data_IF_264388156119
#
_entry.id   IF_264388156119
#
_cell.length_a   1.000
_cell.length_b   1.000
_cell.length_c   1.000
_cell.angle_alpha   90.00
_cell.angle_beta   90.00
_cell.angle_gamma   90.00
#
_symmetry.space_group_name_H-M   'P 1'
#
loop_
_entity.id
_entity.type
_entity.pdbx_description
1 polymer ?
#
# COMPACT_ATOMS: atom_id res chain seq x y z
N UNK A 1 -15.84 -21.31 3.15
CA UNK A 1 -15.05 -20.32 2.20
C UNK A 1 -15.42 -18.39 2.61
N UNK A 2 -14.51 -17.72 2.47
CA UNK A 2 -14.77 -16.97 3.53
C UNK A 2 -16.13 -15.68 3.10
N UNK A 3 -16.88 -15.23 3.19
CA UNK A 3 -17.95 -14.27 2.58
C UNK A 3 -17.01 -12.79 2.67
N UNK A 4 -16.82 -12.33 1.19
CA UNK A 4 -16.61 -11.07 0.69
C UNK A 4 -17.79 -10.02 1.23
N UNK A 5 -17.69 -8.98 1.77
CA UNK A 5 -18.32 -8.16 2.40
C UNK A 5 -18.55 -6.77 1.89
N UNK A 6 -17.49 -6.22 0.24
CA UNK A 6 -17.46 -5.77 -0.07
C UNK A 6 -16.79 -6.38 -1.53
N UNK A 7 -17.33 -7.10 -2.27
CA UNK A 7 -18.05 -7.71 -3.23
C UNK A 7 -17.06 -7.13 -4.66
N UNK A 8 -17.58 -5.66 -4.39
CA UNK A 8 -17.55 -4.39 -5.92
C UNK A 8 -16.16 -3.72 -5.58
N UNK A 9 -15.42 -3.76 -4.49
CA UNK A 9 -14.07 -3.27 -4.49
C UNK A 9 -13.14 -4.09 -4.15
N UNK A 10 -13.70 -5.81 -4.23
CA UNK A 10 -13.06 -6.77 -4.05
C UNK A 10 -12.91 -7.25 -5.97
N UNK A 11 -13.86 -7.04 -6.63
CA UNK A 11 -13.77 -6.99 -8.13
C UNK A 11 -13.50 -6.47 -8.90
N UNK A 12 -12.91 -5.16 -8.28
CA UNK A 12 -12.24 -3.83 -8.63
C UNK A 12 -10.46 -4.29 -8.71
N UNK A 13 -10.50 -4.46 -7.65
CA UNK A 13 -8.87 -5.41 -6.82
C UNK A 13 -8.35 -6.93 -7.98
N UNK A 14 -9.46 -7.92 -8.37
CA UNK A 14 -9.05 -8.93 -9.00
C UNK A 14 -9.09 -8.22 -10.37
N UNK A 15 -10.02 -7.27 -10.84
CA UNK A 15 -9.56 -6.69 -12.16
C UNK A 15 -8.04 -6.14 -12.69
N UNK A 16 -7.70 -5.72 -11.39
CA UNK A 16 -6.56 -4.78 -11.78
C UNK A 16 -5.27 -5.17 -11.16
N UNK A 17 -5.42 -6.32 -10.35
CA UNK A 17 -4.08 -6.98 -9.13
C UNK A 17 -4.51 -8.85 -9.70
N UNK A 18 -4.60 -8.93 -10.81
CA UNK A 18 -5.00 -10.08 -10.74
C UNK A 18 -3.87 -10.94 -10.25
N UNK A 19 -2.54 -10.93 -10.63
CA UNK A 19 -0.83 -11.23 -10.80
C UNK A 19 -0.69 -11.83 -9.26
N UNK A 20 -1.70 -10.74 -8.49
CA UNK A 20 -1.15 -11.07 -6.79
C UNK A 20 -1.96 -12.40 -6.60
N UNK A 21 -3.00 -13.14 -7.33
CA UNK A 21 -3.36 -13.94 -7.26
C UNK A 21 -2.47 -15.43 -7.75
N UNK A 22 -3.06 -15.00 -9.21
CA UNK A 22 -2.26 -16.02 -10.58
C UNK A 22 -1.05 -16.63 -9.83
N UNK A 23 -0.19 -15.08 -9.56
CA UNK A 23 1.36 -15.57 -9.88
C UNK A 23 2.21 -15.93 -8.08
N UNK A 24 1.44 -14.98 -7.67
CA UNK A 24 2.15 -14.93 -6.03
C UNK A 24 1.27 -15.38 -4.98
N UNK A 25 -0.08 -16.07 -5.17
CA UNK A 25 -0.78 -17.27 -4.57
C UNK A 25 -1.54 -16.16 -3.69
N UNK A 26 -1.78 -14.99 -3.51
CA UNK A 26 -2.09 -14.01 -2.11
C UNK A 26 -3.83 -15.17 -2.65
N UNK A 27 -4.10 -14.90 -1.18
CA UNK A 27 -5.82 -15.42 -1.01
C UNK A 27 -6.21 -14.35 -0.11
N UNK A 28 -7.48 -14.31 -0.07
CA UNK A 28 -8.59 -13.10 0.64
C UNK A 28 -8.22 -14.01 2.38
N UNK A 29 -8.04 -13.29 3.37
CA UNK A 29 -8.05 -13.77 4.66
C UNK A 29 -8.75 -13.03 5.53
N UNK A 30 -9.49 -11.99 4.72
CA UNK A 30 -10.17 -11.04 5.67
C UNK A 30 -10.81 -9.98 4.89
N UNK A 31 -12.28 -9.59 5.15
CA UNK A 31 -12.94 -8.58 3.98
C UNK A 31 -13.93 -7.73 5.54
N UNK A 32 -13.92 -6.59 5.36
CA UNK A 32 -14.87 -5.59 6.60
C UNK A 32 -15.59 -4.75 5.44
N UNK A 33 -16.72 -4.61 5.47
CA UNK A 33 -17.44 -3.21 5.05
C UNK A 33 -18.29 -2.11 5.98
N UNK A 34 -17.86 -0.99 6.08
CA UNK A 34 -18.83 -0.77 7.14
C UNK A 34 -19.15 0.91 6.04
N UNK A 35 -20.64 1.59 6.49
CA UNK A 35 -21.45 2.62 6.18
C UNK A 35 -21.92 2.37 4.63
N UNK A 36 -22.19 1.60 4.51
CA UNK A 36 -22.77 0.49 3.30
C UNK A 36 -21.70 0.72 2.28
N UNK A 37 -20.37 0.03 2.14
CA UNK A 37 -19.72 0.00 1.46
C UNK A 37 -18.61 0.80 1.71
N UNK A 38 -18.66 2.49 1.54
CA UNK A 38 -18.39 3.71 1.79
C UNK A 38 -16.49 3.42 2.81
N UNK A 39 -16.52 2.32 3.41
CA UNK A 39 -15.56 2.29 4.59
C UNK A 39 -15.32 0.77 3.37
N UNK A 40 -13.98 0.06 3.17
CA UNK A 40 -13.62 -1.22 2.94
C UNK A 40 -12.80 -1.60 3.10
N UNK A 41 -12.57 -2.53 3.95
CA UNK A 41 -11.00 -3.40 4.00
C UNK A 41 -11.43 -4.45 3.45
N UNK A 42 -9.95 -5.16 2.78
CA UNK A 42 -9.62 -6.46 1.92
C UNK A 42 -8.47 -6.40 2.73
N UNK A 43 -8.07 -7.80 3.20
CA UNK A 43 -6.59 -8.37 3.42
C UNK A 43 -6.36 -9.79 3.13
N UNK A 44 -5.20 -9.28 1.86
CA UNK A 44 -4.90 -10.33 1.16
C UNK A 44 -3.27 -11.28 2.11
N UNK A 45 -3.27 -12.21 1.89
CA UNK A 45 -2.42 -13.64 2.54
C UNK A 45 -1.60 -14.60 1.95
N UNK A 46 -0.49 -14.53 1.57
CA UNK A 46 0.23 -15.67 0.97
C UNK A 46 1.53 -16.06 1.38
N UNK A 47 2.39 -17.23 1.30
CA UNK A 47 3.24 -17.61 1.81
C UNK A 47 4.28 -16.99 2.49
N UNK A 48 4.21 -15.48 2.35
CA UNK A 48 5.37 -14.83 2.71
C UNK A 48 4.84 -13.10 3.21
N UNK A 49 3.83 -13.04 2.90
CA UNK A 49 3.49 -11.44 3.37
C UNK A 49 1.73 -11.39 3.15
N UNK A 50 1.77 -9.84 4.14
CA UNK A 50 0.32 -9.71 4.00
C UNK A 50 -0.18 -8.03 2.90
N UNK A 51 -0.70 -8.22 2.25
CA UNK A 51 -1.49 -6.76 1.85
C UNK A 51 -2.85 -6.59 2.39
N UNK A 52 -2.77 -5.18 2.81
CA UNK A 52 -4.11 -4.77 2.97
C UNK A 52 -4.39 -3.91 2.21
N UNK A 53 -5.57 -3.90 1.27
CA UNK A 53 -6.26 -3.03 0.72
C UNK A 53 -7.09 -2.40 1.74
N UNK A 54 -7.67 -0.71 1.56
CA UNK A 54 -8.93 -0.12 1.86
C UNK A 54 -9.36 0.87 1.12
N UNK A 55 -10.49 0.98 1.02
CA UNK A 55 -10.60 2.21 0.88
C UNK A 55 -11.86 3.16 1.45
N UNK A 56 -11.51 4.56 1.35
CA UNK A 56 -12.12 5.00 2.55
C UNK A 56 -12.36 7.00 1.51
N UNK A 57 -13.78 7.35 1.71
CA UNK A 57 -14.34 8.13 0.73
C UNK A 57 -14.02 8.34 -0.40
N UNK A 58 -13.91 7.10 -1.24
CA UNK A 58 -13.53 6.98 -2.79
C UNK A 58 -12.36 6.96 -2.89
N UNK A 59 -11.12 6.87 -2.12
CA UNK A 59 -9.76 6.88 -2.21
C UNK A 59 -8.99 5.67 -1.62
N UNK A 60 -8.59 4.23 -2.92
CA UNK A 60 -8.09 3.39 -2.60
C UNK A 60 -6.89 3.24 -2.22
N UNK A 61 -6.38 2.35 -1.14
CA UNK A 61 -4.84 2.31 -0.66
C UNK A 61 -4.79 1.67 -0.54
N UNK A 62 -3.36 0.57 -0.59
CA UNK A 62 -2.68 -0.67 -0.43
C UNK A 62 -1.20 -0.31 0.39
N UNK A 63 -1.73 -1.45 1.24
CA UNK A 63 -0.03 -1.96 1.98
C UNK A 63 0.42 -2.73 2.24
N UNK A 64 1.50 -3.47 2.42
CA UNK A 64 2.11 -4.09 2.95
C UNK A 64 2.72 -4.73 4.24
N UNK A 65 2.04 -5.82 4.91
CA UNK A 65 2.52 -5.83 6.26
C UNK A 65 3.55 -7.59 6.60
N UNK A 66 3.96 -7.43 7.38
CA UNK A 66 4.17 -9.07 7.67
C UNK A 66 3.25 -9.92 7.80
N UNK A 67 3.66 -10.91 8.00
CA UNK A 67 2.72 -12.32 8.44
C UNK A 67 2.04 -12.26 9.52
N UNK A 68 2.89 -11.07 10.70
CA UNK A 68 2.06 -11.05 12.26
C UNK A 68 1.88 -9.52 12.01
N UNK A 69 1.50 -9.35 10.86
CA UNK A 69 0.96 -7.78 10.93
C UNK A 69 -0.70 -8.17 11.09
N UNK A 70 -1.43 -6.62 12.16
CA UNK A 70 -2.49 -7.50 12.48
C UNK A 70 -3.59 -7.18 11.42
N UNK A 71 -4.73 -8.53 11.42
CA UNK A 71 -5.85 -7.90 10.59
C UNK A 71 -6.77 -7.76 11.06
N UNK A 72 -6.90 -5.91 10.84
CA UNK A 72 -7.71 -5.12 10.83
C UNK A 72 -7.40 -3.36 10.20
N UNK A 73 -7.90 -2.56 10.45
CA UNK A 73 -8.03 -1.32 10.29
C UNK A 73 -7.06 -0.82 10.66
N UNK A 74 -6.07 -0.69 11.95
CA UNK A 74 -4.66 0.55 12.59
C UNK A 74 -3.88 -0.61 11.51
N UNK A 75 -3.34 0.49 11.43
CA UNK A 75 -1.46 0.52 10.85
C UNK A 75 -0.60 0.46 11.87
N UNK A 76 -0.80 1.27 12.62
CA UNK A 76 0.45 1.08 13.91
C UNK A 76 -0.50 1.13 15.32
N UNK A 77 0.13 -0.06 16.10
CA UNK A 77 -0.52 -1.02 17.28
C UNK A 77 0.90 -0.37 18.50
N UNK A 78 0.32 -0.27 19.44
CA UNK A 78 1.17 0.12 20.59
C UNK A 78 2.55 0.93 20.15
N UNK A 79 2.75 1.64 19.21
CA UNK A 79 3.88 2.47 18.13
C UNK A 79 4.37 1.74 18.32
N UNK A 80 4.09 0.26 17.51
CA UNK A 80 4.67 -0.57 16.28
C UNK A 80 4.19 -0.36 15.18
N UNK A 81 4.78 0.05 14.19
CA UNK A 81 4.02 -0.25 12.58
C UNK A 81 4.14 -1.67 11.80
N UNK A 82 2.96 -1.68 11.45
CA UNK A 82 3.15 -3.15 11.04
C UNK A 82 2.72 -3.03 9.58
N UNK A 83 2.30 -1.71 9.03
CA UNK A 83 1.78 -1.51 7.45
C UNK A 83 2.76 -0.06 7.26
N UNK A 84 2.62 -0.69 5.55
CA UNK A 84 3.89 0.07 4.95
C UNK A 84 3.26 0.70 3.43
N UNK A 85 2.71 1.60 3.69
CA UNK A 85 1.81 1.99 2.19
C UNK A 85 3.12 2.08 0.54
N UNK A 86 2.17 1.13 0.16
CA UNK A 86 3.03 1.02 -1.10
C UNK A 86 3.68 1.72 -2.21
N UNK A 87 2.93 2.94 -2.29
CA UNK A 87 3.66 3.77 -2.83
C UNK A 87 5.05 4.31 -2.27
N UNK A 88 5.52 4.42 -0.77
CA UNK A 88 6.18 4.97 -0.16
C UNK A 88 7.46 3.38 -0.32
N UNK A 89 6.77 2.20 -0.49
CA UNK A 89 7.73 1.25 -0.45
C UNK A 89 8.28 0.85 -1.88
N UNK A 90 7.50 1.38 -3.03
CA UNK A 90 8.30 1.86 -4.57
C UNK A 90 8.85 2.59 -4.46
N UNK A 91 8.72 3.68 -4.12
CA UNK A 91 10.17 5.09 -3.97
C UNK A 91 11.41 4.21 -3.26
N UNK A 92 11.11 3.74 -2.04
CA UNK A 92 12.35 3.21 -1.70
C UNK A 92 13.02 1.88 -2.29
N UNK A 93 12.14 1.46 -2.89
CA UNK A 93 13.49 -0.07 -3.67
C UNK A 93 13.80 0.84 -4.70
N UNK A 94 12.91 1.96 -5.56
CA UNK A 94 13.32 2.81 -6.83
C UNK A 94 14.38 3.28 -6.41
N UNK A 95 14.58 3.96 -5.24
CA UNK A 95 15.46 5.58 -4.55
C UNK A 95 14.93 6.52 -5.41
N UNK A 96 13.72 6.59 -6.07
CA UNK A 96 12.63 7.51 -6.25
C UNK A 96 12.98 8.94 -5.29
N UNK A 97 13.51 10.12 -5.76
CA UNK A 97 13.37 10.97 -5.15
C UNK A 97 12.00 12.22 -4.66
N UNK A 98 11.67 12.35 -3.92
CA UNK A 98 10.28 13.42 -3.83
C UNK A 98 10.14 14.62 -4.79
N UNK A 99 8.98 14.80 -5.42
CA UNK A 99 9.20 15.62 -6.35
C UNK A 99 8.05 16.77 -5.43
N UNK A 100 7.86 17.58 -4.81
CA UNK A 100 7.17 18.56 -4.30
C UNK A 100 6.02 18.90 -5.22
N UNK A 101 6.28 19.82 -6.84
CA UNK A 101 5.51 20.03 -7.40
C UNK A 101 4.86 18.62 -7.66
N UNK A 102 5.29 17.64 -8.37
CA UNK A 102 3.98 16.36 -8.49
C UNK A 102 3.20 16.01 -7.49
N UNK A 103 3.69 15.81 -6.20
CA UNK A 103 2.89 15.70 -5.25
C UNK A 103 1.48 16.75 -5.23
N UNK A 104 2.01 18.05 -4.84
CA UNK A 104 1.09 18.91 -5.02
C UNK A 104 0.27 19.35 -6.43
N UNK A 105 0.53 18.50 -7.49
CA UNK A 105 -0.61 18.26 -8.66
C UNK A 105 -1.03 17.37 -8.39
N UNK A 106 -1.14 16.23 -7.76
CA UNK A 106 -1.25 15.13 -7.64
C UNK A 106 -2.60 15.42 -6.61
N UNK A 107 -2.34 16.30 -5.61
CA UNK A 107 -3.45 16.61 -4.36
C UNK A 107 -4.28 17.39 -5.49
N UNK A 108 -3.79 18.27 -6.70
CA UNK A 108 -5.03 19.08 -7.22
C UNK A 108 -5.70 18.33 -8.34
N UNK A 109 -5.51 17.27 -8.60
CA UNK A 109 -6.35 15.83 -8.91
C UNK A 109 -6.93 15.28 -8.44
N UNK A 110 -8.30 14.64 -8.30
CA UNK A 110 -9.35 13.52 -7.91
C UNK A 110 -9.58 12.47 -8.79
N UNK A 111 -8.83 11.78 -8.89
CA UNK A 111 -8.56 10.21 -9.76
C UNK A 111 -9.43 9.73 -8.72
N UNK A 112 -10.56 9.07 -9.82
CA UNK A 112 -11.39 7.81 -8.82
C UNK A 112 -11.06 7.06 -8.86
N UNK A 113 -11.56 6.57 -7.90
CA UNK A 113 -11.12 4.82 -6.94
C UNK A 113 -10.62 3.98 -8.45
N UNK A 114 -11.50 4.16 -9.59
CA UNK A 114 -10.65 2.91 -10.60
C UNK A 114 -9.37 2.96 -10.83
N UNK A 115 -9.50 4.16 -11.37
CA UNK A 115 -7.81 4.88 -12.20
C UNK A 115 -6.99 4.73 -10.71
N UNK A 116 -6.92 5.53 -9.74
CA UNK A 116 -5.81 5.06 -8.57
C UNK A 116 -5.51 3.56 -8.39
N UNK A 117 -6.39 3.08 -8.61
CA UNK A 117 -5.92 0.74 -8.58
C UNK A 117 -5.10 0.72 -9.54
N UNK A 118 -5.45 1.06 -10.87
CA UNK A 118 -5.07 1.17 -11.93
C UNK A 118 -3.49 1.78 -11.86
N UNK A 119 -3.16 2.78 -11.32
CA UNK A 119 -2.12 3.57 -11.18
C UNK A 119 -0.81 2.64 -10.47
N UNK A 120 -1.82 2.54 -9.33
CA UNK A 120 -1.35 1.63 -8.14
C UNK A 120 -0.83 0.32 -8.89
N UNK A 121 -1.64 -0.99 -9.46
CA UNK A 121 -1.49 -1.88 -9.87
C UNK A 121 0.31 -1.82 -11.04
N UNK A 122 0.07 -1.15 -11.92
CA UNK A 122 0.90 -0.68 -12.79
C UNK A 122 1.93 -0.05 -12.50
N UNK A 123 1.99 0.52 -11.32
CA UNK A 123 3.54 0.88 -10.42
C UNK A 123 3.94 -0.50 -10.10
N UNK A 124 3.04 -1.10 -9.23
CA UNK A 124 3.46 -1.94 -8.24
C UNK A 124 3.95 -3.32 -9.26
N UNK A 125 2.99 -3.81 -9.81
CA UNK A 125 3.48 -5.08 -11.03
C UNK A 125 5.20 -5.55 -11.07
N UNK A 126 5.82 -3.98 -11.68
CA UNK A 126 7.05 -4.38 -12.10
C UNK A 126 7.97 -4.93 -11.30
N UNK A 127 7.67 -4.26 -9.91
CA UNK A 127 8.87 -4.34 -8.57
C UNK A 127 8.22 -5.31 -7.65
N UNK A 128 6.33 -5.94 -7.60
CA UNK A 128 6.19 -6.33 -6.78
C UNK A 128 7.42 -7.63 -6.20
N UNK A 129 7.36 -8.36 -6.69
CA UNK A 129 8.70 -9.77 -5.88
C UNK A 129 9.16 -8.97 -5.14
N UNK A 130 10.11 -7.82 -5.12
CA UNK A 130 10.85 -7.22 -4.71
C UNK A 130 10.83 -6.52 -3.19
N UNK A 131 9.63 -6.41 -3.33
CA UNK A 131 8.61 -5.42 -2.41
C UNK A 131 8.43 -6.64 -1.28
N UNK A 132 7.81 -8.14 -1.98
CA UNK A 132 7.23 -9.30 -1.44
C UNK A 132 8.63 -9.34 -0.40
N UNK A 133 9.79 -9.55 -0.98
CA UNK A 133 11.41 -9.97 -0.63
C UNK A 133 11.35 -9.25 0.61
N UNK A 134 10.76 -8.08 0.92
CA UNK A 134 11.52 -6.96 2.24
C UNK A 134 11.02 -7.68 3.57
N UNK A 135 9.65 -8.22 3.16
CA UNK A 135 8.60 -9.03 3.90
C UNK A 135 9.06 -10.46 4.38
N UNK A 136 10.31 -11.26 3.53
CA UNK A 136 10.47 -12.49 3.61
C UNK A 136 12.13 -12.62 4.79
N UNK A 137 11.83 -13.50 5.89
CA UNK A 137 12.94 -13.48 6.43
C UNK A 137 13.32 -12.95 7.34
N UNK A 138 14.71 -13.07 7.79
CA UNK A 138 14.90 -11.91 9.69
C UNK A 138 15.64 -10.95 8.92
N UNK A 139 15.82 -10.43 8.22
CA UNK A 139 16.28 -9.11 7.54
C UNK A 139 15.00 -8.15 7.69
N UNK A 140 13.96 -8.11 8.53
CA UNK A 140 13.13 -7.34 8.21
C UNK A 140 13.21 -5.99 9.29
N UNK A 141 14.11 -6.20 10.31
CA UNK A 141 14.42 -5.06 11.38
C UNK A 141 15.30 -4.12 10.22
N UNK A 142 16.14 -4.78 9.23
CA UNK A 142 17.22 -3.83 8.71
C UNK A 142 16.91 -2.93 7.84
N UNK A 143 15.73 -3.36 6.78
CA UNK A 143 14.89 -2.60 5.82
C UNK A 143 14.34 -1.68 6.15
N UNK A 144 13.31 -2.18 7.51
CA UNK A 144 12.67 -1.02 8.07
C UNK A 144 13.16 0.13 8.55
N UNK A 145 14.67 -0.25 9.64
CA UNK A 145 15.45 0.95 9.65
C UNK A 145 15.60 2.02 8.34
N UNK A 146 16.19 1.20 7.62
CA UNK A 146 16.84 1.39 6.02
C UNK A 146 15.61 2.93 5.07
N UNK A 147 14.46 1.82 5.39
CA UNK A 147 13.09 2.87 5.34
C UNK A 147 12.82 3.89 6.01
N UNK A 148 12.41 3.84 7.32
CA UNK A 148 12.44 4.76 8.41
C UNK A 148 13.81 6.49 7.91
N UNK A 149 14.96 5.66 7.78
CA UNK A 149 15.79 7.01 7.49
C UNK A 149 15.67 6.91 6.03
N UNK A 150 14.94 6.77 4.98
CA UNK A 150 14.71 7.11 3.58
C UNK A 150 13.19 8.18 3.80
N UNK A 151 12.56 7.47 4.31
CA UNK A 151 11.33 8.56 5.07
C UNK A 151 11.44 9.93 5.39
N UNK A 152 12.44 10.06 6.53
CA UNK A 152 12.64 11.24 6.80
C UNK A 152 14.02 12.13 5.98
N UNK A 153 14.95 11.60 5.35
CA UNK A 153 15.54 12.28 4.06
C UNK A 153 14.31 12.50 3.07
N UNK A 154 13.28 11.91 2.70
CA UNK A 154 12.51 12.35 1.77
C UNK A 154 11.71 13.49 2.39
N UNK A 155 11.05 13.73 3.53
CA UNK A 155 10.35 14.75 4.31
C UNK A 155 11.20 15.90 4.62
N UNK A 156 12.70 16.22 4.74
CA UNK A 156 13.63 17.17 4.60
C UNK A 156 13.79 17.55 3.14
N UNK A 157 13.76 17.04 2.59
CA UNK A 157 13.84 17.22 0.71
C UNK A 157 12.28 17.83 0.63
N UNK A 158 11.67 16.98 0.89
CA UNK A 158 9.76 17.70 0.41
C UNK A 158 9.94 19.17 1.15
N UNK A 159 10.18 19.25 2.68
CA UNK A 159 10.42 20.73 2.99
C UNK A 159 11.22 21.83 2.55
N UNK A 160 12.12 21.44 1.75
CA UNK A 160 13.15 22.48 1.33
C UNK A 160 12.85 22.40 -0.27
N UNK A 161 12.04 21.91 -1.29
CA UNK A 161 11.63 22.13 -2.32
C UNK A 161 10.34 22.74 -2.06
N UNK A 162 9.41 22.31 -1.25
CA UNK A 162 8.67 23.35 -0.95
C UNK A 162 8.49 24.78 -0.80
N UNK A 163 9.42 24.63 0.00
CA UNK A 163 9.91 26.09 0.40
C UNK A 163 10.33 27.45 -0.85
N UNK A 164 11.31 26.65 -1.63
CA UNK A 164 11.39 27.21 -3.17
C UNK A 164 10.40 27.61 -3.91
N UNK A 165 9.10 26.84 -4.01
CA UNK A 165 7.99 26.86 -4.74
C UNK A 165 7.05 28.06 -4.06
N UNK A 166 6.91 28.38 -3.04
CA UNK A 166 6.27 29.53 -2.53
C UNK A 166 6.99 30.97 -2.75
#
# INVERSE_FOLDING_TARGET
MLSIECPDFFEKIKQKFSYLFDLYGFEVIYSKSTQGGQHSLIILESKDCRIKFYRSSGEANLLFGTLSAPIGWEDVIDGIRYWYYVLGLIDFVQKNPVNAKELLNRARTSPTEEQQLAELSAKLKPICEQIIVLFKGDNIKQWIGEYEQFEKEQDEEFQRQFENLK
#
